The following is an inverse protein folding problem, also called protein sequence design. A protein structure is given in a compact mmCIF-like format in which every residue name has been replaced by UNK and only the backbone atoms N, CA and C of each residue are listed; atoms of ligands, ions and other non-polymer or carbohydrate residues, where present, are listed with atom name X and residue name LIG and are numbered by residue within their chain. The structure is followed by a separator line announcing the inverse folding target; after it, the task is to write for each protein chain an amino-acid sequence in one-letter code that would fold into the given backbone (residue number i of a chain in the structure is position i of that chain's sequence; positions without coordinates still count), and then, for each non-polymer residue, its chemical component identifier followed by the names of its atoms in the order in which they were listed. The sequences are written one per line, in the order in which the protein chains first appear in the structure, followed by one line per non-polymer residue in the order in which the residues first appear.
data_IF_313052905060
#
_entry.id   IF_313052905060
#
_cell.length_a   1.000
_cell.length_b   1.000
_cell.length_c   1.000
_cell.angle_alpha   90.00
_cell.angle_beta   90.00
_cell.angle_gamma   90.00
#
_symmetry.space_group_name_H-M   'P 1'
#
loop_
_entity.id
_entity.type
_entity.pdbx_description
1 polymer ?
#
# COMPACT_ATOMS: atom_id res chain seq x y z
N UNK A 1 8.06 -1.23 0.06
CA UNK A 1 6.37 -1.12 0.70
C UNK A 1 6.72 0.63 1.36
N UNK A 2 5.78 0.89 0.85
CA UNK A 2 5.41 2.54 0.80
C UNK A 2 3.36 2.72 0.88
N UNK A 3 3.66 3.77 1.23
CA UNK A 3 1.69 3.84 1.82
C UNK A 3 1.81 3.96 3.61
N UNK A 4 0.80 3.17 3.58
CA UNK A 4 0.74 3.13 5.22
C UNK A 4 1.87 2.08 5.93
N UNK A 5 2.93 2.22 6.26
CA UNK A 5 4.02 1.23 6.86
C UNK A 5 4.11 1.54 8.62
N UNK A 6 3.74 0.37 9.36
CA UNK A 6 3.11 0.07 10.51
C UNK A 6 4.30 0.64 11.51
N UNK A 7 5.15 0.19 11.03
CA UNK A 7 6.55 0.35 11.86
C UNK A 7 6.71 2.11 12.00
N UNK A 8 5.75 2.57 11.49
CA UNK A 8 5.77 4.47 11.97
C UNK A 8 4.62 4.79 12.30
N UNK A 9 3.54 3.95 12.78
CA UNK A 9 2.16 4.54 13.71
C UNK A 9 1.88 5.14 14.20
N UNK A 10 2.93 5.41 15.14
CA UNK A 10 3.22 6.64 16.11
C UNK A 10 3.12 7.80 15.39
N UNK A 11 4.28 8.06 14.21
CA UNK A 11 4.60 9.04 13.57
C UNK A 11 3.22 9.33 12.81
N UNK A 12 2.48 8.68 12.11
CA UNK A 12 1.15 8.58 11.12
C UNK A 12 -0.24 8.44 12.54
N UNK A 13 0.02 8.37 13.65
CA UNK A 13 -0.76 8.71 14.79
C UNK A 13 -1.83 7.88 14.47
N UNK A 14 -1.73 6.78 13.97
CA UNK A 14 -2.17 5.36 13.92
C UNK A 14 -2.64 4.69 12.26
N UNK A 15 -3.20 3.45 12.60
CA UNK A 15 -3.27 3.37 11.03
C UNK A 15 -4.06 4.13 10.40
N UNK A 16 -3.55 4.85 9.53
CA UNK A 16 -4.27 5.76 8.73
C UNK A 16 -4.14 5.35 7.33
N UNK A 17 -5.12 5.97 5.85
CA UNK A 17 -5.08 5.72 5.06
C UNK A 17 -4.10 6.95 4.39
N UNK A 18 -3.00 6.56 3.41
CA UNK A 18 -1.94 7.78 2.72
C UNK A 18 -2.19 8.18 1.09
N UNK A 19 -1.88 9.09 1.34
CA UNK A 19 -2.24 9.89 0.23
C UNK A 19 -3.68 10.38 -0.53
N UNK A 20 -4.21 10.88 0.58
CA UNK A 20 -5.03 11.49 0.77
C UNK A 20 -5.45 12.92 -0.38
N UNK A 21 -4.48 13.62 0.05
CA UNK A 21 -3.68 14.90 -0.69
C UNK A 21 -3.58 14.57 -2.11
N UNK A 22 -3.80 15.66 -3.00
CA UNK A 22 -2.49 15.40 -3.93
C UNK A 22 -1.46 15.58 -4.19
N UNK A 23 -0.52 16.24 -3.08
CA UNK A 23 0.90 16.47 -2.55
C UNK A 23 1.36 14.92 -1.92
N UNK A 24 0.44 14.39 -1.25
CA UNK A 24 0.73 13.46 -0.40
C UNK A 24 0.88 11.95 -1.66
N UNK A 25 -0.41 12.13 -2.90
CA UNK A 25 -0.60 11.05 -3.44
C UNK A 25 0.75 10.89 -4.62
N UNK A 26 0.83 12.33 -5.19
CA UNK A 26 2.17 12.46 -5.68
C UNK A 26 3.32 12.56 -5.25
N UNK A 27 4.15 12.57 -4.11
CA UNK A 27 5.14 11.81 -3.28
C UNK A 27 4.71 10.13 -3.15
N UNK A 28 3.94 9.83 -2.67
CA UNK A 28 3.68 8.46 -3.04
C UNK A 28 3.99 7.55 -4.36
N UNK A 29 3.67 8.04 -5.71
CA UNK A 29 4.25 7.77 -7.24
C UNK A 29 5.62 8.31 -7.57
N UNK A 30 6.03 8.89 -6.57
CA UNK A 30 7.53 9.36 -7.06
C UNK A 30 8.59 8.60 -5.63
N UNK A 31 7.99 8.27 -5.04
CA UNK A 31 8.70 6.92 -3.92
C UNK A 31 8.93 5.61 -4.31
N UNK A 32 7.55 5.16 -5.45
CA UNK A 32 7.02 3.99 -6.24
C UNK A 32 8.41 4.03 -7.28
N UNK A 33 8.27 5.05 -8.31
CA UNK A 33 9.30 5.05 -9.23
C UNK A 33 10.77 5.20 -8.51
N UNK A 34 11.48 6.22 -7.43
CA UNK A 34 12.47 5.88 -7.15
C UNK A 34 13.04 4.34 -6.75
N UNK A 35 12.24 3.69 -5.82
CA UNK A 35 12.59 2.14 -5.30
C UNK A 35 12.42 1.65 -6.61
N UNK A 36 12.08 1.53 -7.49
CA UNK A 36 12.38 0.84 -8.81
C UNK A 36 13.49 1.46 -9.44
N UNK A 37 13.39 2.57 -9.53
CA UNK A 37 14.91 2.85 -10.33
C UNK A 37 16.14 2.25 -9.17
N UNK A 38 15.94 2.16 -7.89
CA UNK A 38 16.67 2.11 -7.08
C UNK A 38 16.90 0.14 -6.81
N UNK A 39 16.31 -0.49 -8.15
CA UNK A 39 16.29 -1.87 -7.60
C UNK A 39 15.57 -3.15 -7.19
N UNK A 40 14.55 -2.68 -6.87
CA UNK A 40 13.81 -3.04 -6.00
C UNK A 40 13.05 -3.78 -6.97
N UNK A 41 12.48 -5.22 -6.93
CA UNK A 41 11.79 -5.53 -7.99
C UNK A 41 10.30 -6.08 -7.89
N UNK A 42 9.69 -5.56 -6.49
CA UNK A 42 8.68 -5.42 -6.11
C UNK A 42 8.12 -4.35 -4.67
N UNK A 43 6.86 -3.91 -5.35
CA UNK A 43 6.40 -3.27 -4.20
C UNK A 43 5.21 -3.12 -3.25
N UNK A 44 5.49 -3.58 -2.15
CA UNK A 44 3.93 -3.48 -1.40
C UNK A 44 3.25 -1.75 -1.28
N UNK A 45 2.29 -2.10 -1.17
CA UNK A 45 0.92 -0.62 -1.44
C UNK A 45 0.32 -1.00 -0.05
N UNK A 46 0.33 -0.28 0.68
CA UNK A 46 -0.44 -0.55 2.23
C UNK A 46 -1.76 0.32 2.49
N UNK A 47 -3.19 0.87 2.20
CA UNK A 47 -3.60 1.53 3.06
C UNK A 47 -3.87 2.76 1.90
N UNK A 48 -3.60 2.21 0.77
CA UNK A 48 -3.47 3.53 0.04
C UNK A 48 -5.01 3.60 -1.08
N UNK A 49 -5.43 4.89 -1.47
CA UNK A 49 -6.60 4.85 -1.88
C UNK A 49 -6.42 4.08 -3.42
N UNK A 50 -7.76 3.24 -3.82
CA UNK A 50 -7.54 2.21 -5.04
C UNK A 50 -7.30 2.99 -6.26
N UNK A 51 -7.98 4.59 -6.36
CA UNK A 51 -7.11 4.87 -8.13
C UNK A 51 -5.43 5.33 -7.70
N UNK A 52 -5.24 5.77 -6.83
CA UNK A 52 -3.80 6.32 -6.47
C UNK A 52 -3.39 4.70 -6.57
N UNK A 53 -3.15 3.69 -5.98
CA UNK A 53 -2.38 2.54 -6.19
C UNK A 53 -3.04 2.08 -7.95
N UNK A 54 -3.71 1.81 -8.58
CA UNK A 54 -3.72 1.88 -10.07
C UNK A 54 -2.89 2.69 -10.71
N UNK A 55 -2.93 4.21 -10.54
CA UNK A 55 -2.56 4.61 -11.17
C UNK A 55 -0.88 4.17 -10.94
N UNK A 56 0.06 3.97 -9.55
CA UNK A 56 1.12 3.38 -9.14
C UNK A 56 1.28 2.03 -10.35
N UNK A 57 0.68 1.10 -10.15
CA UNK A 57 0.64 0.00 -10.56
C UNK A 57 1.00 -0.18 -12.13
N UNK A 58 0.02 0.86 -12.82
CA UNK A 58 0.13 1.17 -14.46
C UNK A 58 1.68 1.72 -14.87
N UNK A 59 2.62 2.46 -13.62
CA UNK A 59 3.66 3.01 -13.77
C UNK A 59 4.71 2.56 -13.52
N UNK A 60 4.32 1.63 -12.60
CA UNK A 60 5.80 0.82 -12.53
C UNK A 60 5.42 -0.48 -13.92
N UNK A 61 6.99 -0.81 -13.69
CA UNK A 61 7.34 -2.08 -14.68
C UNK A 61 7.86 -3.23 -13.47
N UNK A 62 7.93 -3.05 -12.42
CA UNK A 62 7.82 -4.24 -11.77
C UNK A 62 6.59 -4.76 -10.79
N UNK A 63 6.47 -5.30 -10.07
CA UNK A 63 4.91 -5.79 -9.36
C UNK A 63 4.70 -5.26 -8.23
N UNK A 64 3.37 -4.63 -8.16
CA UNK A 64 2.68 -4.34 -7.09
C UNK A 64 2.05 -4.93 -6.57
N UNK A 65 1.82 -5.22 -5.10
CA UNK A 65 1.38 -5.97 -4.21
C UNK A 65 0.50 -4.98 -3.09
N UNK A 66 -0.69 -5.22 -3.67
CA UNK A 66 -2.08 -4.39 -2.56
C UNK A 66 -1.99 -5.00 -0.63
N UNK A 67 -2.51 -4.22 0.37
CA UNK A 67 -3.10 -4.80 1.00
C UNK A 67 -3.78 -3.62 1.49
N UNK A 68 -5.20 -3.63 0.97
CA UNK A 68 -5.99 -2.22 1.65
C UNK A 68 -5.74 -1.03 0.32
N UNK A 69 -5.47 -1.64 -0.49
CA UNK A 69 -4.88 -0.90 -1.61
C UNK A 69 -5.94 -0.78 -3.00
N UNK A 70 -6.63 -1.67 -2.98
CA UNK A 70 -7.94 -1.90 -4.09
C UNK A 70 -7.16 -3.42 -4.75
N UNK A 71 -8.22 -3.24 -5.89
CA UNK A 71 -8.30 -4.62 -6.83
C UNK A 71 -7.24 -4.72 -7.80
N UNK A 72 -7.04 -3.38 -8.44
CA UNK A 72 -5.77 -2.93 -9.34
C UNK A 72 -4.28 -3.29 -9.90
N UNK A 73 -4.13 -3.36 -8.52
CA UNK A 73 -2.46 -4.05 -8.01
C UNK A 73 -2.43 -5.61 -8.46
N UNK A 74 -1.12 -6.12 -8.74
CA UNK A 74 -0.72 -6.96 -9.42
C UNK A 74 -0.67 -7.77 -8.60
N UNK A 75 -0.61 -8.23 -7.33
CA UNK A 75 -1.23 -9.37 -6.36
C UNK A 75 -1.61 -8.73 -5.31
N UNK A 76 -2.11 -9.48 -4.13
CA UNK A 76 -2.32 -8.95 -2.88
C UNK A 76 -1.61 -9.60 -1.88
N UNK A 77 -2.07 -9.31 -0.89
CA UNK A 77 -1.21 -10.15 0.59
C UNK A 77 -2.43 -9.72 1.54
N UNK A 78 -2.62 -10.22 2.39
CA UNK A 78 -3.15 -10.31 3.65
C UNK A 78 -2.45 -11.06 5.24
N UNK A 79 -2.82 -10.82 6.23
CA UNK A 79 -2.12 -11.72 7.37
C UNK A 79 -3.30 -12.76 7.78
N UNK A 80 -2.25 -13.85 8.06
CA UNK A 80 -3.58 -15.20 7.34
C UNK A 80 -3.98 -14.98 8.77
N UNK A 81 -4.07 -14.75 9.53
CA UNK A 81 -5.02 -14.72 11.10
C UNK A 81 -6.38 -14.03 10.53
N UNK A 82 -6.20 -13.07 9.93
CA UNK A 82 -7.28 -12.04 9.42
C UNK A 82 -8.14 -12.74 8.84
N UNK A 83 -7.31 -12.86 7.53
CA UNK A 83 -7.88 -14.03 6.59
C UNK A 83 -8.63 -15.07 6.66
N UNK A 84 -8.24 -15.79 8.00
CA UNK A 84 -9.21 -16.86 8.29
C UNK A 84 -9.89 -16.77 10.00
N UNK A 85 -10.36 -15.07 9.99
CA UNK A 85 -10.61 -14.96 11.08
C UNK A 85 -10.82 -15.87 12.71
N UNK A 86 -9.25 -15.21 13.02
CA UNK A 86 -8.74 -16.04 14.31
C UNK A 86 -9.13 -14.99 15.02
N UNK A 87 -9.60 -13.34 14.83
CA UNK A 87 -9.64 -12.52 15.78
C UNK A 87 -11.23 -12.44 15.48
N UNK A 88 -11.81 -12.94 16.30
CA UNK A 88 -13.47 -13.20 16.05
C UNK A 88 -14.47 -12.09 16.26
N UNK A 89 -13.65 -10.65 16.36
CA UNK A 89 -14.76 -9.33 16.31
C UNK A 89 -13.92 -8.44 15.41
N UNK A 90 -12.86 -8.44 15.16
CA UNK A 90 -11.82 -7.35 14.04
C UNK A 90 -11.53 -7.79 13.00
N UNK A 91 -12.02 -7.15 11.94
CA UNK A 91 -11.26 -7.38 10.52
C UNK A 91 -10.99 -6.12 9.99
N UNK A 92 -9.80 -5.58 9.71
CA UNK A 92 -9.20 -4.31 9.19
C UNK A 92 -10.24 -4.53 7.64
N UNK A 93 -10.39 -2.72 7.55
CA UNK A 93 -11.57 -2.97 6.33
C UNK A 93 -10.44 -2.44 4.90
#
# INVERSE_FOLDING_TARGET
HIGLTPQSINAFGGFKVQGKTEAAARRLIENALLLEKAGAFAVVLECVPAKLAKIITEKLTIPTIGIGAGADCDGQVLVYQDMISMFGGFTPK
#
